data_IF_105984878774
#
_entry.id   IF_105984878774
#
_cell.length_a   1.000
_cell.length_b   1.000
_cell.length_c   1.000
_cell.angle_alpha   90.00
_cell.angle_beta   90.00
_cell.angle_gamma   90.00
#
_symmetry.space_group_name_H-M   'P 1'
#
loop_
_entity.id
_entity.type
_entity.pdbx_description
1 polymer ?
#
# COMPACT_ATOMS: atom_id res chain seq x y z
N UNK A 1 1.62 -1.12 13.92
CA UNK A 1 0.60 -0.56 13.19
C UNK A 1 0.24 0.97 13.49
N UNK A 2 0.04 1.61 14.90
CA UNK A 2 -0.21 2.79 14.91
C UNK A 2 1.57 3.51 14.60
N UNK A 3 2.73 2.77 14.95
CA UNK A 3 3.99 3.66 14.28
C UNK A 3 3.91 3.76 13.14
N UNK A 4 3.69 2.52 12.20
CA UNK A 4 4.09 2.53 10.23
C UNK A 4 2.99 3.25 10.15
N UNK A 5 1.43 3.61 10.48
CA UNK A 5 0.22 4.43 10.24
C UNK A 5 0.60 6.26 10.42
N UNK A 6 1.33 6.00 11.32
CA UNK A 6 2.43 7.64 11.75
C UNK A 6 3.23 8.00 10.65
N UNK A 7 3.85 7.08 10.42
CA UNK A 7 5.12 7.18 9.49
C UNK A 7 4.81 7.47 8.49
N UNK A 8 3.58 6.59 8.02
CA UNK A 8 2.72 6.71 6.55
C UNK A 8 2.52 8.27 5.66
N UNK A 9 1.52 8.63 7.09
CA UNK A 9 0.99 9.95 7.49
C UNK A 9 2.26 10.99 7.32
N UNK A 10 2.83 11.02 7.87
CA UNK A 10 4.20 12.08 7.83
C UNK A 10 5.00 12.00 7.06
N UNK A 11 4.87 10.67 5.82
CA UNK A 11 5.79 10.72 4.72
C UNK A 11 4.99 11.45 3.65
N UNK A 12 4.03 11.11 3.93
CA UNK A 12 3.10 11.88 2.79
C UNK A 12 2.25 12.96 3.10
N UNK A 13 2.43 14.06 3.96
CA UNK A 13 2.55 15.29 4.67
C UNK A 13 4.13 15.89 4.09
N UNK A 14 4.63 15.40 4.20
CA UNK A 14 6.40 15.45 3.49
C UNK A 14 6.02 15.74 1.96
N UNK A 15 5.32 15.40 1.46
CA UNK A 15 5.14 15.01 -0.07
C UNK A 15 6.40 13.90 -0.81
N UNK A 16 6.11 12.71 0.36
CA UNK A 16 7.25 11.86 -0.41
C UNK A 16 5.87 10.69 -1.16
N UNK A 17 5.97 10.27 -1.86
CA UNK A 17 5.02 8.95 -2.61
C UNK A 17 5.17 7.71 -1.77
N UNK A 18 3.91 7.78 -1.38
CA UNK A 18 3.69 6.47 -0.42
C UNK A 18 2.23 6.43 -0.71
N UNK A 19 1.99 4.63 -0.28
CA UNK A 19 0.39 4.37 -0.77
C UNK A 19 -0.25 4.70 0.67
N UNK A 20 -1.48 5.10 0.44
CA UNK A 20 -2.93 5.13 0.93
C UNK A 20 -2.88 4.15 2.33
N UNK A 21 -3.26 4.57 3.56
CA UNK A 21 -2.78 3.12 4.49
C UNK A 21 -3.71 3.36 5.49
N UNK A 22 -5.04 2.86 6.67
CA UNK A 22 -5.61 3.11 7.34
C UNK A 22 -5.81 1.63 8.30
N UNK A 23 -6.00 2.15 10.00
CA UNK A 23 -5.67 1.35 11.09
C UNK A 23 -7.19 0.66 10.89
N UNK A 24 -7.35 -0.46 10.59
CA UNK A 24 -8.87 -1.34 10.63
C UNK A 24 -8.93 -1.94 12.06
N UNK A 25 -10.10 -2.43 12.31
CA UNK A 25 -10.38 -3.27 13.36
C UNK A 25 -10.99 -4.20 12.93
N UNK A 26 -10.72 -5.49 12.69
CA UNK A 26 -11.79 -6.95 12.96
C UNK A 26 -12.00 -7.31 14.36
N UNK A 27 -13.10 -8.45 14.21
CA UNK A 27 -13.54 -8.74 15.15
C UNK A 27 -12.61 -8.76 16.96
N UNK A 28 -11.41 -9.66 17.11
CA UNK A 28 -10.31 -8.86 18.55
C UNK A 28 -8.85 -8.14 17.33
N UNK A 29 -8.79 -8.15 16.49
CA UNK A 29 -7.44 -7.83 15.40
C UNK A 29 -7.69 -5.96 15.02
N UNK A 30 -6.46 -5.65 15.57
CA UNK A 30 -5.95 -4.07 15.08
C UNK A 30 -5.52 -4.62 13.74
N UNK A 31 -5.53 -3.94 12.61
CA UNK A 31 -4.19 -4.07 11.82
C UNK A 31 -4.29 -2.72 10.76
N UNK A 32 -3.05 -2.93 9.92
CA UNK A 32 -2.96 -1.76 9.13
C UNK A 32 -3.21 -2.34 7.25
N UNK A 33 -4.37 -1.73 6.63
CA UNK A 33 -4.65 -1.92 5.85
C UNK A 33 -3.64 -0.90 4.99
N UNK A 34 -2.98 -1.47 3.65
CA UNK A 34 -2.02 -0.23 2.85
C UNK A 34 -2.98 -0.86 1.23
N UNK A 35 -2.97 0.54 0.82
CA UNK A 35 -3.28 0.30 -0.58
C UNK A 35 -2.11 0.18 -1.67
N UNK A 36 -2.29 -1.39 -2.42
CA UNK A 36 -1.59 -1.92 -3.21
C UNK A 36 -1.33 -1.12 -4.74
N UNK A 37 0.14 -0.47 -4.74
CA UNK A 37 0.48 0.62 -5.44
C UNK A 37 0.51 0.24 -7.13
N UNK A 38 0.53 -1.27 -6.59
CA UNK A 38 0.53 -2.52 -8.09
C UNK A 38 -0.44 -2.98 -8.23
N UNK A 39 -1.57 -2.65 -8.24
CA UNK A 39 -3.13 -2.98 -8.43
C UNK A 39 -3.74 -1.77 -8.54
N UNK A 40 -4.92 -1.72 -9.69
CA UNK A 40 -6.06 -0.23 -10.22
C UNK A 40 -7.09 -1.01 -11.02
N UNK A 41 -8.30 0.09 -10.49
CA UNK A 41 -9.49 -0.64 -11.12
C UNK A 41 -9.47 -0.25 -12.32
N UNK A 42 -10.12 -0.67 -13.23
CA UNK A 42 -10.14 -0.77 -15.18
C UNK A 42 -11.94 -0.70 -15.28
N UNK A 43 -12.26 -0.30 -16.38
CA UNK A 43 -13.59 -0.84 -16.87
C UNK A 43 -14.27 0.11 -15.88
N UNK A 44 -14.56 1.25 -15.61
CA UNK A 44 -15.67 1.28 -14.29
C UNK A 44 -15.56 0.60 -12.79
N UNK A 45 -14.36 0.37 -12.56
CA UNK A 45 -14.53 -0.65 -11.41
C UNK A 45 -14.24 -1.99 -11.60
N UNK A 46 -15.37 -2.80 -12.77
CA UNK A 46 -16.05 -3.76 -12.93
C UNK A 46 -14.30 -5.01 -12.88
N UNK A 47 -13.05 -4.62 -12.86
CA UNK A 47 -12.06 -5.27 -12.91
C UNK A 47 -10.56 -4.73 -12.23
N UNK A 48 -9.80 -5.67 -11.80
CA UNK A 48 -8.48 -4.92 -10.82
C UNK A 48 -7.48 -5.35 -11.72
N UNK A 49 -7.05 -4.75 -12.84
CA UNK A 49 -5.44 -4.93 -13.45
C UNK A 49 -4.26 -5.13 -11.89
N UNK A 50 -3.06 -5.79 -12.31
CA UNK A 50 -1.99 -6.33 -12.29
C UNK A 50 -1.22 -5.63 -12.89
N UNK A 51 -0.55 -4.64 -12.17
CA UNK A 51 0.55 -3.65 -12.45
C UNK A 51 1.97 -4.56 -12.11
N UNK A 52 3.35 -4.93 -13.16
CA UNK A 52 4.03 -5.52 -12.88
C UNK A 52 4.89 -4.79 -11.89
N UNK A 53 5.36 -5.21 -11.13
CA UNK A 53 6.66 -5.14 -9.82
C UNK A 53 7.39 -5.93 -9.34
N UNK A 54 8.58 -5.58 -9.55
CA UNK A 54 9.75 -6.47 -8.95
C UNK A 54 10.29 -5.54 -7.56
N UNK A 55 10.90 -6.23 -6.86
CA UNK A 55 11.95 -5.43 -5.99
C UNK A 55 13.37 -5.44 -6.60
N UNK A 56 13.96 -4.76 -5.75
CA UNK A 56 15.40 -4.21 -6.62
C UNK A 56 16.20 -5.79 -5.99
N UNK A 57 16.17 -6.90 -5.53
CA UNK A 57 16.25 -8.05 -5.33
C UNK A 57 16.70 -8.68 -6.60
N UNK A 58 15.49 -8.58 -6.82
CA UNK A 58 14.78 -9.55 -7.99
C UNK A 58 15.22 -9.31 -9.35
N UNK A 59 14.86 -7.75 -9.36
CA UNK A 59 16.04 -7.05 -10.68
C UNK A 59 17.31 -7.18 -10.82
N UNK A 60 18.12 -7.25 -9.69
CA UNK A 60 19.61 -7.68 -9.67
C UNK A 60 19.77 -8.85 -9.76
N UNK A 61 19.34 -10.16 -9.82
CA UNK A 61 19.36 -11.66 -9.24
C UNK A 61 20.45 -11.53 -8.62
N UNK A 62 20.04 -11.49 -7.59
CA UNK A 62 20.58 -11.69 -5.70
C UNK A 62 19.86 -12.83 -5.53
#
# INVERSE_FOLDING_TARGET
>A
MVNEWLCMQLAGLYGLKVPGCEIITTRNIKALAVERFDRRFVDNNRWIARLPQEDICQKMWF
#
